data_IF_147206016626
#
_entry.id   IF_147206016626
#
_cell.length_a   1.000
_cell.length_b   1.000
_cell.length_c   1.000
_cell.angle_alpha   90.00
_cell.angle_beta   90.00
_cell.angle_gamma   90.00
#
_symmetry.space_group_name_H-M   'P 1'
#
loop_
_entity.id
_entity.type
_entity.pdbx_description
1 polymer ?
#
# COMPACT_ATOMS: atom_id res chain seq x y z
N UNK A 1 -112.06 -28.04 42.82
CA UNK A 1 -112.72 -26.90 42.90
C UNK A 1 -111.46 -25.88 42.91
N UNK A 2 -111.38 -25.00 42.31
CA UNK A 2 -111.50 -23.61 43.05
C UNK A 2 -110.23 -23.13 44.63
N UNK A 3 -109.45 -22.71 43.94
CA UNK A 3 -108.13 -21.74 43.27
C UNK A 3 -107.47 -21.21 44.42
N UNK A 4 -106.14 -21.66 44.06
CA UNK A 4 -105.00 -19.85 44.11
C UNK A 4 -104.67 -19.57 45.13
N UNK A 5 -103.51 -19.43 45.60
CA UNK A 5 -102.79 -18.80 46.47
C UNK A 5 -101.30 -18.89 46.63
N UNK A 6 -100.16 -18.00 46.39
CA UNK A 6 -99.78 -17.18 47.36
C UNK A 6 -97.92 -16.94 47.21
N UNK A 7 -97.27 -16.03 46.61
CA UNK A 7 -96.27 -15.08 47.49
C UNK A 7 -94.99 -15.79 47.01
N UNK A 8 -94.24 -14.69 46.85
CA UNK A 8 -92.65 -14.62 46.29
C UNK A 8 -92.04 -13.39 47.25
N UNK A 9 -91.36 -13.12 47.81
CA UNK A 9 -90.66 -12.82 48.83
C UNK A 9 -88.75 -12.51 48.69
N UNK A 10 -88.17 -11.92 49.08
CA UNK A 10 -87.87 -10.51 49.09
C UNK A 10 -86.28 -9.82 48.97
N UNK A 11 -85.94 -8.68 49.16
CA UNK A 11 -84.87 -8.22 48.99
C UNK A 11 -83.58 -7.58 50.44
N UNK A 12 -82.30 -7.36 50.08
CA UNK A 12 -81.53 -6.31 51.48
C UNK A 12 -80.63 -6.70 51.64
N UNK A 13 -79.34 -6.00 52.85
CA UNK A 13 -78.40 -5.00 52.53
C UNK A 13 -77.37 -4.58 53.53
N UNK A 14 -76.58 -3.81 53.39
CA UNK A 14 -75.66 -3.54 54.75
C UNK A 14 -74.72 -4.06 54.82
N UNK A 15 -73.26 -2.90 55.04
CA UNK A 15 -72.80 -1.86 55.77
C UNK A 15 -71.20 -2.14 56.48
N UNK A 16 -70.53 -0.80 56.09
CA UNK A 16 -69.22 -0.33 56.36
C UNK A 16 -67.93 -1.41 56.51
N UNK A 17 -67.12 -0.44 56.60
CA UNK A 17 -65.48 0.10 57.31
C UNK A 17 -64.74 1.21 56.85
N UNK A 18 -64.19 2.38 57.33
CA UNK A 18 -63.64 3.09 56.82
C UNK A 18 -62.55 3.23 57.83
N UNK A 19 -60.93 2.92 57.46
CA UNK A 19 -60.06 3.34 58.79
C UNK A 19 -59.03 3.79 57.32
N UNK A 20 -58.80 5.09 58.40
CA UNK A 20 -57.61 6.27 58.16
C UNK A 20 -56.56 5.42 58.81
N UNK A 21 -55.38 5.31 57.74
CA UNK A 21 -53.64 5.47 58.46
C UNK A 21 -53.29 6.30 57.51
N UNK A 22 -52.81 7.68 57.94
CA UNK A 22 -51.26 8.14 58.13
C UNK A 22 -50.47 8.06 56.48
N UNK A 23 -50.09 9.45 55.84
CA UNK A 23 -49.24 9.33 54.57
C UNK A 23 -47.98 9.68 55.49
N UNK A 24 -46.95 8.78 55.44
CA UNK A 24 -45.67 8.93 55.48
C UNK A 24 -45.20 9.76 54.18
N UNK A 25 -43.41 9.55 54.47
CA UNK A 25 -42.91 10.87 53.28
C UNK A 25 -42.71 10.14 51.97
N UNK A 26 -42.36 10.83 50.43
CA UNK A 26 -42.28 9.91 49.65
C UNK A 26 -41.23 9.05 49.63
N UNK A 27 -41.47 7.65 49.73
CA UNK A 27 -40.02 6.72 49.59
C UNK A 27 -38.92 7.17 48.56
N UNK A 28 -38.04 7.47 48.55
CA UNK A 28 -36.86 7.60 47.48
C UNK A 28 -36.79 6.44 46.67
N UNK A 29 -37.63 6.23 46.07
CA UNK A 29 -37.25 5.31 45.03
C UNK A 29 -35.91 5.07 44.33
N UNK A 30 -34.94 3.94 44.81
CA UNK A 30 -33.10 4.04 44.69
C UNK A 30 -33.03 3.85 43.47
N UNK A 31 -32.02 4.70 42.66
CA UNK A 31 -31.50 5.42 41.78
C UNK A 31 -31.01 3.94 41.01
N UNK A 32 -30.92 2.70 41.49
CA UNK A 32 -30.43 1.57 41.48
C UNK A 32 -30.42 1.50 39.53
N UNK A 33 -31.63 1.17 39.39
CA UNK A 33 -31.99 0.67 38.21
C UNK A 33 -31.21 1.66 37.03
N UNK A 34 -31.46 2.95 37.48
CA UNK A 34 -30.97 3.90 36.04
C UNK A 34 -29.63 3.26 36.19
N UNK A 35 -28.65 3.43 37.01
CA UNK A 35 -27.37 3.16 37.50
C UNK A 35 -27.04 2.02 36.86
N UNK A 36 -27.61 0.62 36.96
CA UNK A 36 -27.63 -0.49 36.20
C UNK A 36 -27.18 -0.73 34.41
N UNK A 37 -27.91 0.18 34.35
CA UNK A 37 -28.65 0.90 32.34
C UNK A 37 -27.37 1.44 32.07
N UNK A 38 -26.98 2.56 33.07
CA UNK A 38 -25.79 3.75 32.94
C UNK A 38 -24.70 2.82 32.31
N UNK A 39 -23.96 1.96 33.95
CA UNK A 39 -22.72 1.28 33.83
C UNK A 39 -22.97 0.10 32.92
N UNK A 40 -23.66 -0.47 32.37
CA UNK A 40 -23.50 -1.24 31.43
C UNK A 40 -23.41 -0.28 30.27
N UNK A 41 -24.08 0.86 29.58
CA UNK A 41 -23.55 1.58 28.66
C UNK A 41 -22.07 1.74 28.35
N UNK A 42 -21.53 2.27 29.43
CA UNK A 42 -20.02 2.60 29.96
C UNK A 42 -18.93 2.26 28.11
N UNK A 43 -19.21 0.80 28.33
CA UNK A 43 -17.67 0.10 27.73
C UNK A 43 -18.45 -0.28 26.02
N UNK A 44 -20.14 -0.10 26.01
CA UNK A 44 -20.19 -0.20 24.68
C UNK A 44 -20.61 0.81 23.58
N UNK A 45 -20.64 2.36 24.84
CA UNK A 45 -20.72 3.58 24.07
C UNK A 45 -19.35 3.81 23.77
N UNK A 46 -18.43 3.48 24.73
CA UNK A 46 -16.78 4.16 24.61
C UNK A 46 -16.49 3.09 22.95
N UNK A 47 -16.99 1.60 22.49
CA UNK A 47 -16.85 1.28 20.92
C UNK A 47 -17.31 2.02 20.00
N UNK A 48 -18.77 2.28 20.09
CA UNK A 48 -19.32 2.83 18.90
C UNK A 48 -18.63 4.50 19.20
N UNK A 49 -18.03 5.45 20.05
CA UNK A 49 -17.61 5.95 19.63
C UNK A 49 -15.96 5.73 18.88
N UNK A 50 -15.47 5.03 19.62
CA UNK A 50 -14.29 4.78 18.69
C UNK A 50 -14.32 3.93 17.58
N UNK A 51 -15.32 3.35 17.19
CA UNK A 51 -15.68 3.60 15.85
C UNK A 51 -16.49 4.91 14.32
N UNK A 52 -16.72 5.51 15.50
CA UNK A 52 -17.36 6.39 14.47
C UNK A 52 -16.20 7.66 14.49
N UNK A 53 -15.23 7.49 15.22
CA UNK A 53 -13.86 8.68 15.06
C UNK A 53 -13.43 7.89 14.32
N UNK A 54 -13.09 6.59 13.53
CA UNK A 54 -12.52 5.42 12.86
C UNK A 54 -13.05 6.37 11.25
N UNK A 55 -14.32 6.00 11.44
CA UNK A 55 -14.88 6.35 10.08
C UNK A 55 -14.98 8.02 10.06
N UNK A 56 -15.15 9.24 10.85
CA UNK A 56 -14.83 10.30 10.98
C UNK A 56 -13.99 10.92 10.27
N UNK A 57 -12.81 10.55 10.53
CA UNK A 57 -11.16 10.77 10.21
C UNK A 57 -10.63 9.75 9.41
N UNK A 58 -9.93 9.96 8.56
CA UNK A 58 -9.22 8.73 7.61
C UNK A 58 -7.30 9.50 7.85
N UNK A 59 -7.18 8.77 9.16
CA UNK A 59 -5.32 9.27 9.02
C UNK A 59 -5.19 8.21 10.19
N UNK A 60 -3.52 8.17 9.94
CA UNK A 60 -3.29 6.73 10.29
C UNK A 60 -2.82 6.73 12.15
N UNK A 61 -3.43 7.74 13.12
CA UNK A 61 -3.55 7.65 14.43
C UNK A 61 -4.91 7.29 15.07
N UNK A 62 -5.72 7.11 14.00
CA UNK A 62 -7.34 6.99 14.50
C UNK A 62 -7.72 5.19 14.22
N UNK A 63 -6.90 4.47 13.12
CA UNK A 63 -6.08 3.43 12.73
C UNK A 63 -5.86 2.48 13.97
N UNK A 64 -4.14 3.03 14.44
CA UNK A 64 -4.04 2.99 15.34
C UNK A 64 -5.04 2.74 17.13
N UNK A 65 -5.47 3.64 17.16
CA UNK A 65 -6.54 3.99 18.41
C UNK A 65 -7.64 2.46 18.05
N UNK A 66 -8.12 2.32 17.31
CA UNK A 66 -9.17 1.72 16.89
C UNK A 66 -8.57 -0.25 17.32
N UNK A 67 -7.61 0.05 16.25
CA UNK A 67 -6.63 -1.78 16.17
C UNK A 67 -6.42 -1.68 17.49
N UNK A 68 -5.47 -0.82 18.90
CA UNK A 68 -5.16 -0.87 20.13
C UNK A 68 -6.51 -1.13 20.85
N UNK A 69 -7.81 -0.70 20.53
CA UNK A 69 -9.16 -0.60 21.17
C UNK A 69 -9.39 -2.23 20.91
N UNK A 70 -9.30 -2.70 20.19
CA UNK A 70 -10.00 -4.16 19.67
C UNK A 70 -9.19 -5.02 19.85
N UNK A 71 -7.75 -4.15 20.18
CA UNK A 71 -6.57 -5.74 20.65
C UNK A 71 -6.95 -6.01 22.48
N UNK A 72 -7.19 -4.37 22.96
CA UNK A 72 -7.48 -4.41 24.58
C UNK A 72 -8.50 -5.14 24.69
N UNK A 73 -10.09 -5.59 24.05
CA UNK A 73 -11.18 -5.84 23.54
C UNK A 73 -11.13 -7.28 23.19
N UNK A 74 -10.23 -8.25 22.30
CA UNK A 74 -9.90 -9.04 22.53
C UNK A 74 -9.34 -10.07 23.52
N UNK A 75 -8.33 -9.41 24.37
CA UNK A 75 -8.02 -10.04 25.86
C UNK A 75 -8.75 -10.15 27.03
N UNK A 76 -9.50 -8.76 27.08
CA UNK A 76 -10.34 -8.63 28.18
C UNK A 76 -11.63 -8.70 28.03
N UNK A 77 -11.93 -8.65 26.88
CA UNK A 77 -13.36 -8.42 26.52
C UNK A 77 -14.37 -9.79 27.04
N UNK A 78 -14.17 -10.84 27.02
CA UNK A 78 -14.91 -11.99 27.21
C UNK A 78 -15.91 -11.97 28.48
N UNK A 79 -14.55 -11.44 29.65
CA UNK A 79 -14.90 -11.04 30.98
C UNK A 79 -16.17 -10.03 31.25
N UNK A 80 -15.64 -8.27 30.48
CA UNK A 80 -16.39 -7.43 30.43
C UNK A 80 -18.16 -8.01 29.67
N UNK A 81 -17.68 -8.04 29.18
CA UNK A 81 -19.00 -8.57 27.99
C UNK A 81 -20.13 -9.51 28.96
N UNK A 82 -19.37 -10.57 29.19
CA UNK A 82 -20.57 -11.53 30.29
C UNK A 82 -20.85 -10.93 31.31
N UNK A 83 -20.32 -9.41 31.94
CA UNK A 83 -20.56 -8.99 33.46
C UNK A 83 -21.66 -7.82 32.95
N UNK A 84 -21.49 -7.30 31.73
CA UNK A 84 -22.71 -6.26 30.73
C UNK A 84 -23.78 -7.42 30.27
N UNK A 85 -24.00 -8.39 30.07
CA UNK A 85 -24.78 -9.67 30.07
C UNK A 85 -25.50 -9.68 31.17
N UNK A 86 -24.58 -9.89 32.15
CA UNK A 86 -25.46 -10.01 33.90
C UNK A 86 -26.22 -9.26 33.82
N UNK A 87 -25.85 -7.97 33.60
CA UNK A 87 -26.78 -6.61 33.99
C UNK A 87 -27.67 -6.09 33.36
N UNK A 88 -27.36 -6.50 32.13
CA UNK A 88 -28.82 -6.39 30.89
C UNK A 88 -29.60 -7.19 31.77
N UNK A 89 -29.22 -8.71 31.93
CA UNK A 89 -30.78 -9.70 32.72
C UNK A 89 -31.23 -9.12 33.85
N UNK A 90 -30.34 -9.28 34.70
CA UNK A 90 -30.73 -8.16 35.91
C UNK A 90 -31.70 -7.17 35.97
N UNK A 91 -31.62 -6.36 34.75
CA UNK A 91 -32.29 -5.22 34.58
C UNK A 91 -33.43 -6.01 34.34
N UNK A 92 -33.21 -6.81 32.82
CA UNK A 92 -34.51 -7.37 32.39
C UNK A 92 -35.60 -7.64 33.11
N UNK A 93 -35.14 -8.42 33.83
CA UNK A 93 -36.56 -8.93 35.32
C UNK A 93 -36.51 -8.31 36.20
N UNK A 94 -35.83 -7.40 36.81
CA UNK A 94 -36.14 -6.40 37.34
C UNK A 94 -37.45 -4.99 37.26
N UNK A 95 -37.28 -5.06 35.59
CA UNK A 95 -37.95 -3.65 35.17
C UNK A 95 -38.91 -4.29 34.31
N UNK A 96 -38.56 -5.29 33.73
CA UNK A 96 -39.51 -5.84 32.73
C UNK A 96 -39.87 -4.58 31.59
N UNK A 97 -38.76 -4.13 30.75
CA UNK A 97 -38.81 -3.30 29.62
C UNK A 97 -39.79 -3.11 29.14
N UNK A 98 -40.14 -4.46 28.45
CA UNK A 98 -40.96 -4.68 27.59
C UNK A 98 -42.96 -4.04 27.84
N UNK A 99 -42.88 -3.93 29.00
CA UNK A 99 -43.99 -3.85 29.65
C UNK A 99 -44.11 -1.84 29.99
N UNK A 100 -43.38 -0.84 29.21
CA UNK A 100 -43.21 0.56 29.04
C UNK A 100 -42.49 1.48 28.22
N UNK A 101 -43.10 1.43 27.09
CA UNK A 101 -42.47 1.93 25.72
C UNK A 101 -41.12 3.06 25.63
N UNK A 102 -41.23 3.57 26.57
CA UNK A 102 -40.22 5.19 26.54
C UNK A 102 -38.62 4.79 27.37
N UNK A 103 -39.15 3.37 28.19
CA UNK A 103 -37.49 3.10 28.67
C UNK A 103 -37.13 1.84 28.02
N UNK A 104 -37.93 1.23 26.64
CA UNK A 104 -37.71 0.32 26.30
C UNK A 104 -36.53 0.47 25.20
N UNK A 105 -36.72 1.69 24.46
CA UNK A 105 -35.41 2.12 23.02
C UNK A 105 -34.54 1.89 23.89
N UNK A 106 -34.06 2.70 25.27
CA UNK A 106 -32.46 2.57 25.55
C UNK A 106 -32.00 1.22 25.58
N UNK A 107 -33.09 0.26 26.59
CA UNK A 107 -32.21 -1.14 27.24
C UNK A 107 -32.41 -1.93 25.54
N UNK A 108 -33.03 -1.50 24.31
CA UNK A 108 -33.05 -2.66 23.28
C UNK A 108 -31.69 -2.77 22.51
N UNK A 109 -31.52 -1.24 22.56
CA UNK A 109 -30.05 -0.45 21.62
C UNK A 109 -28.94 -0.78 22.36
N UNK A 110 -28.74 -0.96 23.44
CA UNK A 110 -28.05 -1.29 24.51
C UNK A 110 -27.52 -3.00 23.94
N UNK A 111 -28.82 -3.94 24.28
CA UNK A 111 -28.84 -5.29 23.59
C UNK A 111 -27.99 -5.63 22.43
N UNK A 112 -28.63 -4.84 21.29
CA UNK A 112 -27.99 -4.61 19.66
C UNK A 112 -26.58 -4.48 19.52
N UNK A 113 -26.27 -3.29 20.73
CA UNK A 113 -24.53 -3.17 21.09
C UNK A 113 -24.04 -3.95 21.01
N UNK A 114 -24.64 -4.81 21.84
CA UNK A 114 -23.78 -5.79 23.27
C UNK A 114 -23.65 -7.36 22.09
N UNK A 115 -24.93 -7.69 21.13
CA UNK A 115 -24.78 -8.34 20.24
C UNK A 115 -24.09 -8.54 19.17
N UNK A 116 -23.26 -6.78 18.57
CA UNK A 116 -22.53 -6.34 17.71
C UNK A 116 -21.07 -6.65 17.91
N UNK A 117 -20.96 -6.28 19.42
CA UNK A 117 -19.53 -6.43 20.09
C UNK A 117 -19.59 -7.55 19.94
N UNK A 118 -20.22 -8.90 20.54
CA UNK A 118 -20.10 -10.36 20.75
C UNK A 118 -19.40 -10.75 19.33
N UNK A 119 -20.52 -10.12 17.95
CA UNK A 119 -20.29 -10.74 16.91
C UNK A 119 -18.89 -10.39 16.50
N UNK A 120 -18.53 -9.29 16.51
CA UNK A 120 -17.20 -9.17 16.24
C UNK A 120 -15.73 -9.65 16.61
N UNK A 121 -16.08 -9.82 18.27
CA UNK A 121 -14.98 -10.40 18.95
C UNK A 121 -15.13 -11.85 18.29
N UNK A 122 -15.86 -12.57 18.18
CA UNK A 122 -16.17 -13.54 17.56
C UNK A 122 -15.79 -13.80 15.96
N UNK A 123 -15.82 -13.01 15.31
CA UNK A 123 -15.33 -12.92 14.14
C UNK A 123 -13.92 -12.82 13.79
N UNK A 124 -13.38 -11.98 15.01
CA UNK A 124 -11.54 -11.94 15.23
C UNK A 124 -10.84 -13.29 15.81
N UNK A 125 -11.41 -13.74 16.89
CA UNK A 125 -11.08 -14.95 17.46
C UNK A 125 -11.20 -16.38 16.43
N UNK A 126 -12.29 -15.98 15.53
CA UNK A 126 -12.20 -16.94 14.30
C UNK A 126 -11.17 -17.13 13.53
N UNK A 127 -11.24 -16.31 12.82
CA UNK A 127 -9.99 -15.42 12.07
C UNK A 127 -8.20 -15.86 12.71
N UNK A 128 -8.06 -15.37 13.70
CA UNK A 128 -6.86 -15.68 14.66
C UNK A 128 -7.01 -17.23 14.98
N UNK A 129 -8.06 -17.76 15.19
CA UNK A 129 -7.50 -19.10 15.44
C UNK A 129 -7.61 -19.93 13.88
N UNK A 130 -8.50 -19.53 12.98
CA UNK A 130 -8.07 -20.14 11.62
C UNK A 130 -6.61 -19.77 11.31
N UNK A 131 -6.08 -18.91 11.27
CA UNK A 131 -4.23 -18.21 11.13
C UNK A 131 -3.15 -19.51 12.11
N UNK A 132 -3.79 -19.53 13.22
CA UNK A 132 -3.20 -20.46 14.03
C UNK A 132 -3.14 -22.00 13.79
N UNK A 133 -4.58 -22.80 13.39
CA UNK A 133 -5.29 -23.88 13.56
C UNK A 133 -5.48 -24.12 11.94
N UNK A 134 -4.19 -23.66 11.26
CA UNK A 134 -4.42 -23.83 9.32
C UNK A 134 -5.45 -25.18 9.29
N UNK A 135 -5.60 -25.77 8.32
CA UNK A 135 -6.29 -26.64 7.83
C UNK A 135 -4.64 -27.48 7.07
N UNK A 136 -4.61 -29.01 7.91
CA UNK A 136 -3.34 -29.94 7.63
C UNK A 136 -3.12 -29.78 6.26
N UNK A 137 -4.20 -30.02 5.32
CA UNK A 137 -4.04 -29.66 3.71
C UNK A 137 -3.76 -28.96 3.13
N UNK A 138 -3.93 -27.51 3.77
CA UNK A 138 -3.78 -26.13 3.26
C UNK A 138 -2.30 -25.78 4.11
N UNK A 139 -1.72 -26.12 5.39
CA UNK A 139 -0.65 -26.09 5.42
C UNK A 139 0.55 -26.93 4.11
N UNK A 140 0.26 -27.92 4.45
CA UNK A 140 0.96 -28.98 3.09
C UNK A 140 1.17 -28.37 2.05
N UNK A 141 -0.10 -27.84 1.22
CA UNK A 141 0.08 -26.80 0.04
C UNK A 141 1.19 -25.54 0.08
N UNK A 142 0.57 -25.08 1.05
CA UNK A 142 1.59 -23.59 1.32
C UNK A 142 2.56 -23.81 1.47
N UNK A 143 3.31 -24.91 2.48
CA UNK A 143 4.79 -25.27 2.14
C UNK A 143 5.00 -25.91 0.55
N UNK A 144 4.60 -26.79 0.27
CA UNK A 144 4.95 -27.25 -1.26
C UNK A 144 5.05 -26.09 -2.10
N UNK A 145 4.51 -25.05 -2.32
CA UNK A 145 4.29 -23.71 -3.06
C UNK A 145 5.46 -23.21 -3.16
N UNK A 146 5.78 -23.04 -1.09
CA UNK A 146 7.08 -22.40 -1.09
C UNK A 146 7.82 -23.04 -0.88
N UNK A 147 8.26 -24.26 -1.06
CA UNK A 147 9.79 -25.44 -1.57
C UNK A 147 9.75 -25.22 -3.04
N UNK A 148 8.61 -25.09 -4.32
CA UNK A 148 8.57 -24.59 -5.41
C UNK A 148 9.13 -23.60 -5.82
N UNK A 149 8.93 -22.72 -5.06
CA UNK A 149 9.18 -21.17 -5.38
C UNK A 149 10.81 -20.90 -4.85
N UNK A 150 11.15 -21.74 -3.46
CA UNK A 150 12.55 -21.48 -3.79
C UNK A 150 13.71 -22.19 -4.94
N UNK A 151 12.85 -23.52 -5.10
CA UNK A 151 13.81 -24.23 -6.46
C UNK A 151 13.61 -23.63 -7.79
N UNK A 152 12.57 -22.72 -7.98
CA UNK A 152 12.47 -21.84 -9.39
C UNK A 152 13.42 -20.94 -8.88
N UNK A 153 13.13 -20.42 -7.69
CA UNK A 153 14.58 -19.11 -7.45
C UNK A 153 15.91 -19.34 -7.77
N UNK A 154 16.25 -20.69 -6.90
CA UNK A 154 18.02 -21.28 -7.37
C UNK A 154 17.75 -21.71 -8.36
N UNK A 155 17.09 -21.65 -9.19
CA UNK A 155 17.37 -22.58 -10.52
C UNK A 155 17.61 -21.35 -11.54
N UNK A 156 16.74 -19.89 -11.24
CA UNK A 156 17.04 -18.72 -11.97
C UNK A 156 18.15 -18.30 -12.25
N UNK A 157 19.12 -18.25 -10.87
CA UNK A 157 20.22 -17.98 -10.21
C UNK A 157 21.54 -18.80 -11.14
N UNK A 158 20.99 -19.91 -12.00
CA UNK A 158 22.08 -20.50 -12.50
C UNK A 158 21.43 -20.86 -13.93
N UNK A 159 20.72 -20.37 -14.42
CA UNK A 159 20.05 -20.38 -15.61
C UNK A 159 19.28 -21.86 -16.03
N UNK A 160 18.92 -22.61 -15.06
CA UNK A 160 19.22 -24.46 -15.34
C UNK A 160 17.12 -24.32 -15.64
N UNK A 161 17.23 -24.41 -16.85
CA UNK A 161 16.10 -24.00 -17.40
C UNK A 161 15.17 -25.57 -17.02
N UNK A 162 16.09 -26.53 -16.66
CA UNK A 162 15.10 -28.01 -16.90
C UNK A 162 14.87 -28.25 -15.28
N UNK A 163 15.75 -27.79 -14.58
CA UNK A 163 15.43 -28.15 -12.35
C UNK A 163 14.10 -26.65 -12.93
N UNK A 164 14.27 -25.85 -13.35
CA UNK A 164 12.89 -24.74 -13.17
C UNK A 164 11.84 -25.16 -13.89
N UNK A 165 11.71 -25.65 -15.36
CA UNK A 165 10.66 -26.68 -15.84
C UNK A 165 9.96 -27.51 -14.94
N UNK A 166 10.40 -28.44 -13.96
CA UNK A 166 10.33 -29.22 -13.24
C UNK A 166 9.15 -28.51 -12.17
N UNK A 167 9.93 -27.46 -11.46
CA UNK A 167 9.31 -26.75 -10.14
C UNK A 167 8.31 -26.25 -10.71
N UNK A 168 8.45 -25.50 -12.25
CA UNK A 168 7.50 -24.24 -12.08
C UNK A 168 6.55 -25.10 -13.14
N UNK A 169 6.41 -26.13 -13.84
CA UNK A 169 4.95 -27.52 -13.66
C UNK A 169 4.79 -27.90 -12.30
N UNK A 170 5.28 -27.67 -11.36
CA UNK A 170 4.58 -28.42 -10.30
C UNK A 170 3.95 -27.44 -9.82
N UNK A 171 4.10 -25.91 -9.71
CA UNK A 171 3.88 -25.19 -8.85
C UNK A 171 2.22 -24.98 -9.81
N UNK A 172 1.23 -25.45 -10.50
CA UNK A 172 0.47 -25.42 -11.16
C UNK A 172 -0.57 -23.82 -11.11
N UNK A 173 -1.76 -23.60 -11.16
CA UNK A 173 -2.38 -22.60 -11.52
C UNK A 173 -2.28 -21.31 -10.14
N UNK A 174 -0.98 -22.04 -9.16
CA UNK A 174 -0.97 -21.54 -7.78
C UNK A 174 0.18 -20.44 -7.99
N UNK A 175 0.95 -20.12 -9.48
CA UNK A 175 1.87 -19.69 -9.60
C UNK A 175 2.04 -18.39 -10.55
N UNK A 176 2.01 -17.41 -9.95
CA UNK A 176 2.13 -15.83 -10.77
C UNK A 176 2.76 -15.85 -12.04
N UNK A 177 2.48 -16.28 -13.48
CA UNK A 177 3.59 -16.19 -14.57
C UNK A 177 4.23 -14.78 -14.15
N UNK A 178 3.37 -14.04 -14.64
CA UNK A 178 4.04 -12.27 -14.87
C UNK A 178 5.45 -12.48 -13.73
N UNK A 179 5.10 -12.36 -12.59
CA UNK A 179 6.29 -12.63 -11.26
C UNK A 179 6.89 -13.15 -11.92
N UNK A 180 6.85 -14.80 -12.12
CA UNK A 180 8.13 -15.36 -12.87
C UNK A 180 9.18 -14.93 -14.00
N UNK A 181 7.84 -14.21 -14.71
CA UNK A 181 8.91 -13.80 -15.99
C UNK A 181 9.88 -12.83 -15.71
N UNK A 182 8.81 -11.51 -15.10
CA UNK A 182 9.91 -10.75 -13.99
C UNK A 182 10.75 -11.09 -13.38
N UNK A 183 11.20 -12.09 -12.44
CA UNK A 183 11.99 -12.12 -11.78
C UNK A 183 13.20 -13.01 -13.02
N UNK A 184 13.20 -13.74 -13.92
CA UNK A 184 13.40 -14.34 -14.84
C UNK A 184 14.48 -13.50 -15.64
N UNK A 185 13.72 -12.36 -15.67
CA UNK A 185 13.87 -10.92 -16.60
C UNK A 185 15.14 -10.52 -15.65
N UNK A 186 14.77 -10.36 -14.43
CA UNK A 186 16.08 -9.76 -13.03
C UNK A 186 17.20 -10.68 -12.96
N UNK A 187 17.13 -12.24 -12.82
CA UNK A 187 17.78 -13.01 -12.57
C UNK A 187 19.31 -13.19 -14.16
N UNK A 188 18.25 -12.19 -15.25
CA UNK A 188 19.42 -12.42 -16.16
C UNK A 188 19.31 -13.92 -16.99
N UNK A 189 18.30 -14.46 -16.62
CA UNK A 189 18.10 -16.46 -16.96
C UNK A 189 17.04 -16.58 -17.95
N UNK A 190 17.90 -16.31 -19.36
CA UNK A 190 17.20 -16.44 -20.68
C UNK A 190 16.42 -17.62 -21.07
N UNK A 191 17.30 -19.08 -20.59
CA UNK A 191 16.94 -20.02 -20.69
C UNK A 191 15.20 -20.55 -20.08
N UNK A 192 15.49 -20.48 -18.61
CA UNK A 192 14.44 -20.08 -17.76
C UNK A 192 13.03 -19.28 -18.26
N UNK A 193 13.40 -18.06 -18.49
CA UNK A 193 12.45 -17.12 -19.18
C UNK A 193 11.26 -17.51 -20.37
N UNK A 194 12.14 -18.91 -21.12
CA UNK A 194 12.38 -19.44 -22.61
C UNK A 194 10.58 -19.93 -21.96
N UNK A 195 11.02 -20.70 -21.08
CA UNK A 195 10.18 -21.74 -20.08
C UNK A 195 8.85 -20.93 -19.73
N UNK A 196 8.93 -19.76 -18.88
CA UNK A 196 7.46 -19.07 -18.47
C UNK A 196 7.33 -18.76 -19.92
N UNK A 197 7.71 -17.96 -20.44
CA UNK A 197 6.72 -17.48 -21.66
C UNK A 197 6.22 -18.63 -22.46
N UNK A 198 6.75 -20.16 -22.65
CA UNK A 198 6.03 -21.39 -23.47
C UNK A 198 4.43 -21.05 -23.50
N UNK A 199 3.84 -20.81 -24.73
CA UNK A 199 2.30 -20.57 -25.14
C UNK A 199 1.84 -19.02 -24.91
N UNK A 200 2.79 -17.95 -24.28
CA UNK A 200 2.16 -16.75 -24.30
C UNK A 200 2.58 -16.27 -25.67
N UNK A 201 1.13 -15.21 -26.19
CA UNK A 201 0.71 -14.83 -27.36
C UNK A 201 1.24 -13.04 -27.55
N UNK A 202 0.36 -12.66 -26.42
CA UNK A 202 0.68 -11.19 -26.13
C UNK A 202 1.33 -10.94 -24.73
N UNK A 203 2.02 -9.57 -25.09
CA UNK A 203 2.96 -9.32 -23.89
C UNK A 203 1.99 -8.57 -22.72
N UNK A 204 0.38 -8.84 -22.89
CA UNK A 204 -0.65 -8.21 -21.47
C UNK A 204 -0.57 -9.39 -21.02
N UNK A 205 -0.23 -10.85 -21.11
CA UNK A 205 -0.83 -12.18 -20.67
C UNK A 205 0.64 -12.00 -19.57
N UNK A 206 1.62 -11.13 -19.51
CA UNK A 206 2.97 -11.19 -18.73
C UNK A 206 2.68 -10.19 -18.19
N UNK A 207 1.58 -9.32 -17.83
CA UNK A 207 1.55 -7.93 -17.47
C UNK A 207 2.02 -7.65 -15.96
N UNK A 208 2.37 -6.83 -15.29
CA UNK A 208 2.79 -6.91 -13.74
C UNK A 208 2.19 -6.01 -12.91
N UNK A 209 1.78 -6.83 -12.07
CA UNK A 209 0.92 -6.01 -10.90
C UNK A 209 1.71 -5.14 -9.83
N UNK A 210 0.83 -4.29 -9.62
CA UNK A 210 1.12 -3.14 -8.30
C UNK A 210 1.75 -3.55 -7.46
N UNK A 211 2.20 -5.20 -7.11
CA UNK A 211 2.73 -5.65 -5.78
C UNK A 211 4.40 -6.11 -6.53
N UNK A 212 4.23 -5.95 -7.81
CA UNK A 212 6.12 -6.30 -8.10
C UNK A 212 7.10 -5.25 -7.49
N UNK A 213 8.24 -5.48 -6.75
CA UNK A 213 9.19 -5.09 -6.55
C UNK A 213 9.75 -3.94 -7.39
N UNK A 214 9.82 -2.72 -6.92
CA UNK A 214 10.31 -1.70 -8.04
C UNK A 214 11.76 -1.44 -8.00
N UNK A 215 12.26 -1.70 -6.94
CA UNK A 215 13.61 -1.42 -6.83
C UNK A 215 14.60 -2.77 -7.79
N UNK A 216 15.36 -2.27 -8.36
CA UNK A 216 15.94 -3.69 -9.17
C UNK A 216 17.57 -3.14 -9.27
N UNK A 217 18.56 -3.98 -8.97
CA UNK A 217 19.84 -3.52 -8.93
C UNK A 217 20.49 -4.65 -10.36
N UNK A 218 21.35 -3.84 -10.33
CA UNK A 218 22.35 -3.97 -11.40
C UNK A 218 24.02 -3.29 -11.05
N UNK A 219 24.97 -4.06 -11.41
CA UNK A 219 26.65 -3.53 -11.09
C UNK A 219 26.75 -2.76 -9.41
N UNK A 220 25.98 -3.34 -8.53
CA UNK A 220 25.68 -2.75 -7.47
C UNK A 220 25.05 -1.24 -7.49
N UNK A 221 24.35 -1.33 -8.43
CA UNK A 221 23.50 0.21 -8.41
C UNK A 221 22.34 -0.04 -8.17
N UNK A 222 21.33 0.69 -7.34
CA UNK A 222 19.66 0.26 -7.01
C UNK A 222 19.08 0.92 -8.10
N UNK A 223 18.22 0.46 -8.57
CA UNK A 223 17.25 1.58 -9.45
C UNK A 223 15.85 1.55 -9.71
N UNK A 224 15.08 2.85 -9.11
CA UNK A 224 13.78 2.63 -9.00
C UNK A 224 12.83 2.49 -10.14
N UNK A 225 12.16 1.71 -10.65
CA UNK A 225 11.67 1.40 -12.02
C UNK A 225 10.35 0.82 -12.02
N UNK A 226 8.91 1.71 -12.48
CA UNK A 226 7.78 1.26 -12.72
C UNK A 226 7.32 -0.66 -12.98
N UNK A 227 6.31 -0.86 -12.70
CA UNK A 227 6.17 -2.21 -12.68
C UNK A 227 5.88 -2.44 -14.61
N UNK A 228 7.17 -2.25 -15.11
CA UNK A 228 6.67 -2.40 -17.06
C UNK A 228 7.84 -4.15 -16.92
N UNK A 229 7.79 -5.11 -17.84
CA UNK A 229 8.43 -6.09 -18.28
C UNK A 229 9.07 -5.48 -19.38
N UNK A 230 8.53 -4.73 -20.36
CA UNK A 230 8.74 -4.22 -21.31
C UNK A 230 10.16 -3.16 -21.40
N UNK A 231 10.01 -2.27 -20.44
CA UNK A 231 10.94 -1.39 -19.71
C UNK A 231 12.08 -1.97 -19.37
N UNK A 232 11.99 -3.22 -18.31
CA UNK A 232 12.52 -4.05 -17.72
C UNK A 232 13.63 -4.97 -18.74
N UNK A 233 13.13 -5.68 -19.08
CA UNK A 233 13.89 -5.68 -20.81
C UNK A 233 14.91 -4.94 -21.45
N UNK A 234 13.98 -3.62 -21.52
CA UNK A 234 15.16 -3.09 -21.88
C UNK A 234 16.51 -2.55 -21.38
N UNK A 235 15.76 -2.31 -19.73
CA UNK A 235 16.62 -1.59 -18.47
C UNK A 235 17.74 -2.84 -18.60
N UNK A 236 17.66 -4.18 -18.74
CA UNK A 236 18.41 -5.45 -18.07
C UNK A 236 19.66 -5.28 -19.65
N UNK A 237 19.16 -5.19 -20.82
CA UNK A 237 19.67 -5.18 -22.51
C UNK A 237 20.19 -6.27 -22.43
N UNK A 238 19.75 -7.28 -21.99
CA UNK A 238 20.61 -8.48 -22.64
C UNK A 238 19.96 -9.17 -24.03
N UNK A 239 20.78 -9.61 -24.87
CA UNK A 239 20.13 -10.01 -26.36
C UNK A 239 19.49 -10.94 -26.24
N UNK A 240 19.54 -12.05 -25.51
CA UNK A 240 18.92 -13.19 -25.39
C UNK A 240 17.62 -13.47 -25.08
N UNK A 241 17.86 -12.27 -23.88
CA UNK A 241 16.10 -12.01 -23.28
C UNK A 241 15.15 -11.29 -24.56
N UNK A 242 15.73 -10.37 -24.92
CA UNK A 242 15.36 -8.99 -25.80
C UNK A 242 14.90 -9.82 -26.81
N UNK A 243 15.24 -10.79 -27.43
CA UNK A 243 15.15 -11.94 -28.66
C UNK A 243 13.76 -12.29 -28.57
N UNK A 244 13.37 -12.78 -27.14
CA UNK A 244 12.27 -13.55 -26.89
C UNK A 244 11.37 -13.02 -26.80
N UNK A 245 11.56 -11.54 -26.39
CA UNK A 245 9.96 -10.56 -26.22
C UNK A 245 9.99 -9.92 -27.71
N UNK A 246 10.78 -9.65 -28.37
CA UNK A 246 10.62 -8.88 -29.74
C UNK A 246 9.24 -9.21 -30.48
N UNK A 247 8.52 -10.26 -30.83
CA UNK A 247 7.68 -11.42 -31.28
C UNK A 247 6.19 -10.45 -30.54
N UNK A 248 6.48 -10.62 -29.10
CA UNK A 248 5.64 -10.16 -28.34
C UNK A 248 4.92 -8.80 -28.23
N UNK A 249 5.89 -7.97 -28.37
CA UNK A 249 5.96 -6.37 -28.53
C UNK A 249 5.56 -5.54 -29.57
N UNK A 250 4.13 -5.12 -29.41
CA UNK A 250 3.49 -4.06 -30.08
C UNK A 250 4.13 -2.49 -30.03
N UNK A 251 3.96 -1.79 -30.60
CA UNK A 251 4.92 -0.13 -30.48
C UNK A 251 4.88 -0.02 -29.24
N UNK A 252 3.83 0.17 -28.22
CA UNK A 252 4.23 0.88 -26.82
C UNK A 252 4.73 -0.39 -26.27
N UNK A 253 4.97 -1.44 -26.45
CA UNK A 253 5.98 -2.38 -25.36
C UNK A 253 7.50 -2.03 -26.22
N UNK A 254 7.28 -1.57 -27.81
CA UNK A 254 8.76 -0.93 -28.16
C UNK A 254 9.79 0.34 -27.20
N UNK A 255 8.31 1.06 -27.44
CA UNK A 255 8.69 2.46 -26.57
C UNK A 255 8.61 2.37 -25.31
N UNK A 256 8.10 1.22 -23.96
CA UNK A 256 8.09 1.01 -22.72
C UNK A 256 9.98 0.43 -22.60
N UNK A 257 10.08 -0.18 -24.17
CA UNK A 257 11.50 -1.37 -23.94
C UNK A 257 12.53 -0.01 -24.03
N UNK A 258 12.65 1.01 -24.88
CA UNK A 258 12.94 1.98 -25.05
C UNK A 258 13.39 2.75 -24.21
N UNK A 259 12.95 3.30 -23.53
CA UNK A 259 12.88 3.96 -22.38
C UNK A 259 13.56 3.03 -21.02
N UNK A 260 13.33 2.20 -21.05
CA UNK A 260 14.72 1.24 -20.10
C UNK A 260 16.21 0.94 -20.79
N UNK A 261 16.08 0.76 -21.91
CA UNK A 261 17.11 0.75 -23.17
C UNK A 261 18.13 2.11 -22.81
N UNK A 262 17.19 3.43 -22.53
CA UNK A 262 17.87 4.77 -22.44
C UNK A 262 18.07 4.91 -20.48
N UNK A 263 17.75 4.20 -20.25
CA UNK A 263 17.34 4.35 -18.32
C UNK A 263 18.99 3.23 -18.40
N UNK A 264 19.60 2.31 -19.07
CA UNK A 264 20.49 1.82 -18.07
C UNK A 264 21.53 1.79 -19.29
N UNK A 265 21.48 3.18 -20.56
CA UNK A 265 22.85 3.20 -20.69
C UNK A 265 23.17 2.47 -22.65
N UNK A 266 22.17 1.75 -22.94
CA UNK A 266 22.34 0.90 -23.75
C UNK A 266 22.60 1.02 -25.33
N UNK A 267 23.62 1.97 -25.62
CA UNK A 267 23.34 2.47 -27.29
C UNK A 267 22.77 1.90 -28.16
N UNK A 268 23.84 0.21 -28.12
CA UNK A 268 23.33 -0.71 -29.05
C UNK A 268 21.74 -1.22 -29.35
N UNK A 269 20.94 -0.93 -27.72
CA UNK A 269 19.84 -1.54 -27.83
C UNK A 269 18.71 -0.22 -28.10
N UNK A 270 19.35 0.44 -27.76
CA UNK A 270 18.59 1.89 -28.50
C UNK A 270 18.21 2.20 -30.31
N UNK A 271 19.37 1.58 -30.63
CA UNK A 271 19.47 2.01 -32.40
C UNK A 271 18.68 0.70 -32.74
N UNK A 272 19.37 -0.54 -32.15
CA UNK A 272 18.31 -1.78 -32.72
C UNK A 272 16.85 -1.43 -32.32
N UNK A 273 16.21 -1.06 -31.91
CA UNK A 273 14.70 -0.72 -31.25
C UNK A 273 14.47 0.31 -32.35
N UNK A 274 15.01 1.73 -32.74
CA UNK A 274 14.94 2.31 -33.61
C UNK A 274 14.99 1.50 -35.04
N UNK A 275 16.10 0.81 -35.12
CA UNK A 275 15.78 0.07 -36.53
C UNK A 275 14.51 -0.88 -36.96
N UNK A 276 13.64 -0.91 -35.48
CA UNK A 276 12.68 -1.41 -34.98
C UNK A 276 11.38 -1.05 -35.74
N UNK A 277 11.50 0.12 -35.61
CA UNK A 277 10.82 1.17 -36.12
C UNK A 277 10.26 2.05 -34.76
N UNK A 278 10.62 2.25 -33.91
CA UNK A 278 10.77 3.45 -33.20
C UNK A 278 10.92 4.62 -33.20
N UNK A 279 9.97 5.52 -33.26
CA UNK A 279 10.76 6.97 -32.93
C UNK A 279 10.89 7.54 -32.09
N UNK A 280 12.13 7.86 -31.68
CA UNK A 280 12.06 8.14 -30.33
C UNK A 280 11.43 9.75 -30.34
N UNK A 281 11.10 10.47 -30.69
CA UNK A 281 10.91 11.97 -30.67
C UNK A 281 9.15 11.86 -30.42
N UNK A 282 8.60 10.75 -30.95
CA UNK A 282 7.03 10.48 -31.07
C UNK A 282 7.12 8.69 -30.20
N UNK A 283 7.11 8.55 -28.91
CA UNK A 283 6.70 7.95 -28.72
C UNK A 283 5.02 6.97 -28.47
N UNK A 284 5.21 5.70 -28.66
CA UNK A 284 3.65 5.27 -28.11
C UNK A 284 3.15 5.02 -27.13
N UNK A 285 1.87 4.91 -26.87
CA UNK A 285 1.72 4.20 -25.26
C UNK A 285 2.13 5.61 -24.36
N UNK A 286 1.38 5.28 -22.93
CA UNK A 286 1.67 5.72 -21.85
C UNK A 286 3.04 5.82 -21.09
N UNK A 287 3.71 5.68 -21.12
CA UNK A 287 5.16 5.90 -20.38
C UNK A 287 4.93 6.48 -18.95
N UNK A 288 5.50 6.04 -18.02
CA UNK A 288 5.52 6.46 -16.89
C UNK A 288 6.68 7.60 -15.91
N UNK A 289 7.43 7.60 -17.32
CA UNK A 289 8.29 8.82 -16.99
C UNK A 289 7.94 9.53 -18.34
N UNK A 290 7.83 11.30 -18.14
CA UNK A 290 7.72 12.21 -18.98
C UNK A 290 8.07 12.25 -20.17
N UNK A 291 9.39 11.91 -19.97
CA UNK A 291 10.59 11.97 -21.52
C UNK A 291 11.51 11.09 -21.54
N UNK A 292 11.97 10.63 -22.51
CA UNK A 292 13.57 9.67 -22.33
C UNK A 292 14.45 10.30 -21.71
N UNK A 293 14.87 11.31 -21.55
CA UNK A 293 15.82 12.68 -20.53
C UNK A 293 15.46 12.03 -18.88
N UNK A 294 13.86 11.75 -18.92
CA UNK A 294 13.93 11.62 -17.45
C UNK A 294 13.96 10.42 -17.19
N UNK A 295 13.78 9.12 -18.37
CA UNK A 295 14.27 7.50 -18.37
C UNK A 295 15.96 7.62 -18.15
N UNK A 296 16.77 8.72 -18.89
CA UNK A 296 17.95 8.74 -18.63
C UNK A 296 18.51 8.93 -17.36
N UNK A 297 17.97 10.13 -16.62
CA UNK A 297 18.02 10.44 -15.80
C UNK A 297 17.70 9.68 -14.39
N UNK A 298 16.54 8.69 -14.46
CA UNK A 298 16.10 8.03 -13.31
C UNK A 298 17.25 6.40 -13.76
N UNK A 299 18.57 6.46 -14.42
CA UNK A 299 19.48 5.66 -14.11
C UNK A 299 21.24 6.66 -14.25
N UNK A 300 21.15 7.48 -14.38
CA UNK A 300 22.33 8.45 -14.55
C UNK A 300 22.83 7.98 -15.56
N UNK A 301 22.30 7.44 -16.75
CA UNK A 301 22.75 7.05 -17.79
C UNK A 301 23.08 8.61 -18.62
N UNK A 302 24.36 8.81 -18.55
CA UNK A 302 25.29 9.56 -19.18
C UNK A 302 25.07 9.85 -20.67
N UNK A 303 25.32 8.25 -21.34
CA UNK A 303 25.86 8.10 -22.83
C UNK A 303 24.41 8.55 -23.31
N UNK A 304 23.43 7.95 -23.05
CA UNK A 304 22.12 7.84 -23.63
C UNK A 304 21.63 9.83 -23.88
N UNK A 305 22.36 10.51 -22.92
CA UNK A 305 22.16 12.10 -23.11
C UNK A 305 22.57 12.44 -24.64
N UNK A 306 23.78 11.98 -25.07
CA UNK A 306 24.39 12.43 -26.20
C UNK A 306 23.67 11.73 -27.41
N UNK A 307 23.28 10.37 -27.23
CA UNK A 307 22.35 9.77 -28.17
C UNK A 307 20.98 10.34 -28.36
N UNK A 308 20.19 10.90 -27.63
CA UNK A 308 19.55 11.25 -27.45
C UNK A 308 19.17 12.75 -27.81
N UNK A 309 20.18 13.46 -27.99
CA UNK A 309 20.31 15.07 -28.71
C UNK A 309 20.60 15.00 -30.22
N UNK A 310 21.41 13.58 -30.42
CA UNK A 310 21.65 13.43 -31.87
C UNK A 310 20.38 12.59 -32.62
N UNK A 311 19.46 12.18 -31.83
CA UNK A 311 17.84 11.73 -32.30
C UNK A 311 17.25 12.87 -32.62
N UNK A 312 17.53 13.85 -32.43
CA UNK A 312 16.86 15.01 -32.21
C UNK A 312 15.36 15.28 -30.90
N UNK A 313 15.94 14.38 -29.97
CA UNK A 313 14.98 14.55 -28.71
C UNK A 313 15.42 16.05 -28.05
N UNK A 314 14.16 17.02 -27.74
CA UNK A 314 14.34 18.07 -26.97
C UNK A 314 13.22 17.83 -25.93
N UNK A 315 13.92 18.71 -24.85
CA UNK A 315 12.82 19.28 -23.93
C UNK A 315 11.97 20.20 -24.08
N UNK A 316 10.86 20.45 -24.17
CA UNK A 316 9.42 21.52 -24.56
C UNK A 316 9.30 22.41 -23.08
N UNK A 317 9.27 21.69 -22.11
CA UNK A 317 8.33 22.45 -21.24
C UNK A 317 9.37 22.18 -19.57
N UNK A 318 8.97 23.26 -18.83
CA UNK A 318 9.24 23.46 -17.41
C UNK A 318 9.28 22.10 -16.51
N UNK A 319 7.95 21.37 -16.94
CA UNK A 319 7.29 19.95 -15.99
C UNK A 319 8.17 18.83 -16.44
N UNK A 320 8.72 19.27 -17.90
CA UNK A 320 9.59 17.86 -18.40
C UNK A 320 11.54 17.87 -17.65
N UNK A 321 11.77 18.73 -17.63
CA UNK A 321 12.69 19.32 -16.56
C UNK A 321 12.96 19.28 -15.75
N UNK A 322 11.44 19.17 -14.96
CA UNK A 322 11.40 18.94 -13.54
C UNK A 322 11.29 17.64 -12.96
N UNK A 323 10.62 16.90 -14.06
CA UNK A 323 10.71 14.95 -13.80
C UNK A 323 12.24 14.97 -14.14
N UNK A 324 12.89 15.57 -14.80
CA UNK A 324 14.16 14.81 -15.26
C UNK A 324 14.70 14.88 -13.43
N UNK A 325 14.54 16.33 -13.43
CA UNK A 325 15.64 16.21 -11.82
C UNK A 325 15.04 15.63 -10.83
N UNK A 326 13.73 15.34 -10.91
CA UNK A 326 12.86 14.40 -10.09
C UNK A 326 13.37 13.32 -9.80
N UNK A 327 13.79 12.20 -11.27
CA UNK A 327 13.67 11.59 -11.08
C UNK A 327 15.71 11.06 -10.66
N UNK A 328 16.20 12.41 -11.44
CA UNK A 328 17.77 11.75 -11.16
C UNK A 328 17.94 12.09 -9.34
N UNK A 329 17.17 12.39 -8.79
CA UNK A 329 17.05 13.02 -7.32
C UNK A 329 17.11 11.89 -6.48
N UNK A 330 15.74 10.70 -6.96
CA UNK A 330 15.46 9.88 -6.49
C UNK A 330 16.73 8.57 -6.86
N UNK A 331 17.27 8.76 -8.03
CA UNK A 331 18.98 7.83 -8.12
C UNK A 331 19.45 8.11 -7.09
N UNK A 332 20.18 9.25 -7.15
CA UNK A 332 21.00 10.24 -6.27
C UNK A 332 20.46 9.63 -4.71
N UNK A 333 19.11 9.04 -4.12
CA UNK A 333 18.70 9.11 -3.03
C UNK A 333 18.61 7.49 -2.52
N UNK A 334 18.43 6.73 -3.94
CA UNK A 334 18.50 5.27 -4.09
C UNK A 334 20.29 4.92 -3.72
N UNK A 335 21.05 5.44 -3.97
CA UNK A 335 22.58 4.90 -3.66
C UNK A 335 23.37 5.87 -3.00
N UNK A 336 24.30 4.71 -3.00
CA UNK A 336 25.77 4.88 -2.33
C UNK A 336 26.21 6.00 -2.49
N UNK A 337 26.59 6.44 -1.43
CA UNK A 337 27.15 8.08 -1.25
C UNK A 337 28.12 8.73 -2.45
N UNK A 338 29.23 7.74 -2.52
CA UNK A 338 30.40 7.66 -3.38
C UNK A 338 29.94 7.49 -4.73
N UNK A 339 28.49 6.57 -5.01
CA UNK A 339 27.95 6.46 -6.35
C UNK A 339 27.43 7.49 -6.69
N UNK A 340 26.79 8.17 -5.76
CA UNK A 340 25.54 9.46 -6.11
C UNK A 340 26.48 10.33 -6.23
N UNK A 341 27.59 11.22 -6.05
CA UNK A 341 28.52 11.84 -6.04
C UNK A 341 28.87 12.21 -7.59
N UNK A 342 29.74 10.79 -7.87
CA UNK A 342 29.89 10.79 -9.02
C UNK A 342 29.06 10.37 -10.34
N UNK A 343 28.11 10.41 -9.98
CA UNK A 343 27.13 10.06 -11.07
C UNK A 343 26.21 11.84 -11.05
N UNK A 344 26.35 12.53 -10.05
CA UNK A 344 25.76 14.03 -9.68
C UNK A 344 26.80 15.25 -10.52
N UNK A 345 28.04 14.56 -10.42
CA UNK A 345 29.04 15.13 -10.82
C UNK A 345 29.60 15.33 -12.63
N UNK A 346 28.91 14.28 -13.07
CA UNK A 346 28.82 13.72 -14.69
C UNK A 346 27.40 14.09 -14.87
N UNK A 347 26.33 14.29 -14.17
CA UNK A 347 25.13 14.44 -14.77
C UNK A 347 24.80 16.14 -14.95
N UNK A 348 25.82 16.87 -14.23
CA UNK A 348 25.53 18.09 -14.22
C UNK A 348 26.39 18.56 -16.00
N UNK A 349 26.89 17.90 -16.27
CA UNK A 349 28.36 18.34 -17.34
C UNK A 349 26.96 17.39 -18.34
N UNK A 350 26.74 16.44 -18.33
CA UNK A 350 25.99 15.78 -19.40
C UNK A 350 24.52 17.25 -19.45
N UNK A 351 23.59 17.40 -18.23
CA UNK A 351 22.62 18.26 -18.46
C UNK A 351 22.56 19.48 -19.46
N UNK A 352 23.52 19.69 -19.31
CA UNK A 352 24.39 21.09 -19.83
C UNK A 352 24.17 20.81 -21.17
N UNK A 353 24.25 19.98 -22.13
CA UNK A 353 23.87 19.58 -23.23
C UNK A 353 22.78 18.99 -24.47
N UNK A 354 21.36 19.11 -22.94
CA UNK A 354 20.59 18.89 -23.52
C UNK A 354 19.29 19.74 -24.25
N UNK A 355 19.86 19.11 -25.61
CA UNK A 355 18.47 20.46 -26.58
C UNK A 355 17.31 21.01 -25.53
N UNK A 356 17.01 21.80 -25.36
CA UNK A 356 15.77 22.63 -24.58
C UNK A 356 15.72 23.93 -25.55
N UNK A 357 13.87 24.12 -25.29
CA UNK A 357 13.21 25.09 -25.52
C UNK A 357 13.42 26.24 -25.04
N UNK A 358 12.85 27.52 -25.18
CA UNK A 358 12.95 28.45 -24.35
C UNK A 358 11.95 28.42 -23.14
N UNK A 359 11.02 27.65 -23.28
CA UNK A 359 9.84 27.51 -22.15
C UNK A 359 10.34 26.45 -21.20
N UNK A 360 11.37 25.16 -21.50
CA UNK A 360 11.93 24.32 -20.92
C UNK A 360 13.17 25.36 -20.26
N UNK A 361 14.00 25.97 -20.72
CA UNK A 361 14.72 26.87 -20.36
C UNK A 361 14.47 27.91 -18.75
N UNK A 362 13.52 28.24 -18.84
CA UNK A 362 12.93 28.81 -17.38
C UNK A 362 13.16 28.78 -16.13
N UNK A 363 12.90 27.36 -15.90
CA UNK A 363 12.88 26.26 -14.90
C UNK A 363 14.43 26.49 -14.14
N UNK A 364 15.14 27.27 -14.29
CA UNK A 364 16.72 26.76 -13.49
C UNK A 364 16.86 26.74 -12.14
N UNK A 365 16.01 26.75 -11.21
CA UNK A 365 16.03 26.22 -10.05
C UNK A 365 15.85 24.52 -9.32
N UNK A 366 15.08 24.36 -10.42
CA UNK A 366 14.45 22.60 -10.48
C UNK A 366 15.73 21.89 -9.64
N UNK A 367 16.58 22.10 -10.00
CA UNK A 367 17.83 21.02 -9.78
C UNK A 367 17.77 21.19 -8.05
N UNK A 368 18.04 22.08 -7.38
CA UNK A 368 18.11 22.13 -6.48
C UNK A 368 16.53 22.14 -5.36
N UNK A 369 16.07 22.48 -5.71
CA UNK A 369 13.94 22.08 -5.28
C UNK A 369 14.19 20.56 -5.52
N UNK A 370 14.10 19.78 -6.45
CA UNK A 370 14.09 18.67 -6.46
C UNK A 370 14.85 17.79 -5.43
N UNK A 371 16.30 18.21 -5.53
CA UNK A 371 17.64 17.52 -4.49
C UNK A 371 16.91 17.99 -2.85
N UNK A 372 16.03 19.20 -2.48
CA UNK A 372 15.82 19.62 -1.74
C UNK A 372 14.52 18.14 -0.85
N UNK A 373 13.94 18.58 -1.92
CA UNK A 373 12.30 17.52 -2.00
C UNK A 373 12.43 16.27 -1.72
N UNK A 374 13.65 15.78 -2.55
CA UNK A 374 13.92 14.32 -2.27
C UNK A 374 14.07 13.93 -1.49
N UNK A 375 15.06 14.78 -1.01
CA UNK A 375 15.56 14.53 0.61
C UNK A 375 17.12 13.83 0.19
N UNK A 376 18.08 14.38 -0.70
CA UNK A 376 19.03 13.29 -1.08
C UNK A 376 20.54 15.02 -0.78
N UNK A 377 20.92 14.44 0.51
CA UNK A 377 22.17 15.54 0.68
C UNK A 377 23.40 15.73 -0.06
N UNK A 378 23.67 14.30 -0.99
CA UNK A 378 24.84 14.42 -1.35
C UNK A 378 24.67 15.08 -2.87
N UNK A 379 23.13 14.82 -3.23
CA UNK A 379 23.26 16.14 -4.45
C UNK A 379 23.13 17.06 -4.35
N UNK A 380 22.53 17.67 -2.96
CA UNK A 380 22.42 19.14 -2.64
C UNK A 380 24.05 19.68 -2.42
N UNK A 381 24.49 18.85 -1.97
CA UNK A 381 26.51 19.34 -1.83
C UNK A 381 26.87 19.51 -3.05
N UNK A 382 27.02 18.63 -3.65
CA UNK A 382 26.97 19.02 -5.53
C UNK A 382 26.48 20.03 -6.00
N UNK A 383 25.33 20.29 -5.79
CA UNK A 383 24.60 21.46 -6.61
C UNK A 383 25.24 22.85 -5.96
N UNK A 384 25.69 23.13 -4.81
CA UNK A 384 25.80 24.06 -3.99
C UNK A 384 27.15 24.27 -4.46
N UNK A 385 28.23 23.35 -4.48
CA UNK A 385 29.70 23.43 -4.82
C UNK A 385 29.69 23.71 -6.82
N UNK A 386 28.87 23.44 -6.97
CA UNK A 386 28.60 24.15 -8.66
C UNK A 386 27.87 25.49 -8.60
N UNK A 387 27.63 26.22 -7.85
CA UNK A 387 27.18 27.71 -7.59
C UNK A 387 25.08 28.01 -7.48
N UNK A 388 25.03 26.62 -7.18
CA UNK A 388 23.23 26.74 -6.57
C UNK A 388 23.34 27.80 -5.51
N UNK A 389 22.44 28.29 -5.37
CA UNK A 389 22.19 29.15 -3.76
C UNK A 389 20.75 28.80 -3.05
N UNK A 390 21.03 28.36 -2.15
CA UNK A 390 19.71 28.28 -1.07
C UNK A 390 18.90 29.83 -0.98
N UNK A 391 19.63 30.74 -1.11
CA UNK A 391 18.81 31.68 -1.18
C UNK A 391 17.92 31.86 -2.29
N UNK A 392 17.59 30.90 -3.68
CA UNK A 392 16.89 30.97 -4.66
C UNK A 392 15.83 30.21 -4.32
N UNK A 393 15.59 29.05 -3.43
CA UNK A 393 14.45 28.44 -2.75
C UNK A 393 13.81 29.09 -2.73
N UNK A 394 12.14 28.64 -3.27
CA UNK A 394 11.21 28.88 -2.64
C UNK A 394 10.73 28.42 -1.12
N UNK A 395 9.97 29.52 -0.37
CA UNK A 395 9.98 29.26 1.09
C UNK A 395 9.19 27.67 1.63
N UNK A 396 8.31 26.89 1.52
CA UNK A 396 8.32 25.69 0.77
C UNK A 396 10.23 24.89 1.28
N UNK A 397 10.88 24.72 0.02
CA UNK A 397 12.10 23.86 -0.15
C UNK A 397 12.69 24.52 1.04
N UNK A 398 12.77 25.71 1.14
CA UNK A 398 14.21 26.32 2.30
C UNK A 398 13.68 25.77 3.77
N UNK A 399 12.76 25.49 4.14
CA UNK A 399 11.91 25.01 5.35
C UNK A 399 12.69 22.99 4.93
N UNK A 400 12.68 22.75 4.06
CA UNK A 400 12.84 21.19 3.74
C UNK A 400 14.33 21.20 3.85
N UNK A 401 15.57 22.29 3.48
CA UNK A 401 16.69 22.44 3.56
C UNK A 401 17.02 22.81 4.50
N UNK A 402 16.18 22.91 5.66
CA UNK A 402 17.14 23.84 6.97
C UNK A 402 16.90 22.32 7.85
N UNK A 403 16.09 21.53 7.57
CA UNK A 403 15.69 20.31 8.26
C UNK A 403 16.56 19.19 8.07
N UNK A 404 17.53 19.55 6.76
CA UNK A 404 18.51 18.64 6.00
C UNK A 404 19.79 19.27 6.22
N UNK A 405 19.60 20.60 7.14
CA UNK A 405 21.21 20.66 7.52
C UNK A 405 22.24 19.85 7.95
N UNK A 406 22.29 18.81 9.11
CA UNK A 406 22.63 18.61 9.86
C UNK A 406 23.44 17.15 8.67
N UNK A 407 22.11 16.62 8.16
CA UNK A 407 23.16 15.54 7.29
C UNK A 407 23.47 15.81 6.07
N UNK A 408 23.29 17.42 5.38
CA UNK A 408 24.30 17.74 4.32
C UNK A 408 25.89 18.32 4.77
N UNK A 409 25.52 18.14 6.12
CA UNK A 409 27.35 18.62 6.63
C UNK A 409 27.75 16.73 6.95
N UNK A 410 27.06 16.24 7.73
CA UNK A 410 27.59 15.20 7.74
C UNK A 410 26.98 13.48 6.61
N UNK A 411 27.03 13.58 5.29
CA UNK A 411 26.57 12.79 4.38
C UNK A 411 27.42 11.42 4.49
N UNK A 412 28.03 11.31 5.15
CA UNK A 412 29.07 9.92 5.19
C UNK A 412 28.52 8.64 6.47
N UNK A 413 26.88 8.92 6.51
CA UNK A 413 26.48 7.98 7.75
C UNK A 413 25.43 7.83 7.68
N UNK A 414 25.37 6.32 7.04
CA UNK A 414 24.39 5.40 7.10
C UNK A 414 23.69 5.72 5.75
N UNK A 415 24.16 4.26 5.17
CA UNK A 415 23.65 3.63 3.97
C UNK A 415 22.12 3.08 4.78
N UNK A 416 21.17 3.11 3.67
CA UNK A 416 19.49 2.17 3.99
C UNK A 416 20.29 0.90 3.30
N UNK A 417 20.35 0.02 4.19
CA UNK A 417 20.50 -1.46 3.81
C UNK A 417 20.14 -1.84 2.57
N UNK A 418 21.08 -1.28 1.42
CA UNK A 418 20.93 -2.08 0.15
C UNK A 418 20.32 -2.93 -0.38
N UNK A 419 19.04 -3.16 -0.85
CA UNK A 419 18.33 -4.39 -1.01
C UNK A 419 19.05 -5.10 -2.55
N UNK A 420 20.44 -4.90 -2.83
CA UNK A 420 21.15 -5.23 -3.64
C UNK A 420 22.36 -6.49 -3.45
N UNK A 421 21.95 -6.88 -1.98
CA UNK A 421 23.18 -8.37 -1.83
C UNK A 421 22.28 -9.20 -2.69
N UNK A 422 20.89 -9.55 -2.80
CA UNK A 422 20.23 -10.79 -3.56
C UNK A 422 20.02 -10.71 -4.71
N UNK A 423 20.46 -9.82 -5.76
CA UNK A 423 20.49 -9.39 -6.95
C UNK A 423 21.42 -10.01 -7.88
N UNK A 424 22.76 -10.10 -7.13
CA UNK A 424 24.47 -10.42 -7.54
C UNK A 424 24.28 -11.50 -8.11
N UNK A 425 24.52 -11.69 -9.63
CA UNK A 425 24.49 -12.75 -10.80
C UNK A 425 26.28 -12.30 -11.14
#
# INVERSE_FOLDING_TARGET
MTTDHRDAEPPSTRVDEIVSEHAGPPAVTPRFPAVLLWVAGIPLWGLLAAAVICVSRIGDLSVIVFIGALIFLSEVGIAVYAVVAVVLLAYAVSRKPWRAPRLAWAFWLQVLLWVLAVALIATFKIDDYQRHHPDPREAARGQQINDDNARMTDALRTDDAVAFRQAFADCADDCDRATWVSEAVRKTAPRSLAVTLEGVRHASEVRLGGDDPQTFCKDGVAYVMPPDIALRVGFRNVPAITAQFLPLWGPDERSAALHGAVMSGSIALMNQLVALGVDPRHLQGDSRFQSLYASAAAGAAIASVGWLANAGVTLHTAEEVDEVWYRFAKWTYANPPEIARKGAEAWLVAFAKIPMDAAAAQNRIAPLERAVYVETPVLVQVLLQHGYRVADLAPEYRAHFDVMQDLVRHSLTSVPDTGCDDDAN
#
